data_IF_114243256357
#
_entry.id   IF_114243256357
#
_cell.length_a   1.000
_cell.length_b   1.000
_cell.length_c   1.000
_cell.angle_alpha   90.00
_cell.angle_beta   90.00
_cell.angle_gamma   90.00
#
_symmetry.space_group_name_H-M   'P 1'
#
loop_
_entity.id
_entity.type
_entity.pdbx_description
1 polymer ?
#
# COMPACT_ATOMS: atom_id res chain seq x y z
N UNK A 1 -28.20 -19.05 -43.51
CA UNK A 1 -28.02 -17.22 -43.26
C UNK A 1 -27.41 -17.15 -42.25
N UNK A 2 -26.41 -16.53 -42.09
CA UNK A 2 -25.13 -16.29 -40.93
C UNK A 2 -26.12 -14.96 -40.54
N UNK A 3 -26.35 -14.87 -39.10
CA UNK A 3 -26.78 -13.46 -38.63
C UNK A 3 -26.00 -12.42 -38.28
N UNK A 4 -26.47 -11.47 -39.40
CA UNK A 4 -25.58 -10.00 -39.39
C UNK A 4 -26.05 -9.05 -39.83
N UNK A 5 -25.32 -7.69 -39.90
CA UNK A 5 -26.04 -6.70 -40.23
C UNK A 5 -25.19 -5.49 -40.47
N UNK A 6 -25.54 -4.69 -41.30
CA UNK A 6 -24.91 -3.45 -42.40
C UNK A 6 -24.45 -2.05 -41.57
N UNK A 7 -23.45 -1.50 -40.96
CA UNK A 7 -23.56 -0.10 -40.53
C UNK A 7 -22.92 0.43 -41.78
N UNK A 8 -23.46 1.88 -42.51
CA UNK A 8 -22.92 3.04 -43.37
C UNK A 8 -21.92 3.93 -42.17
N UNK A 9 -20.98 3.45 -42.63
CA UNK A 9 -19.92 4.38 -42.53
C UNK A 9 -19.47 5.63 -43.45
N UNK A 10 -19.28 6.69 -43.16
CA UNK A 10 -18.23 7.36 -43.67
C UNK A 10 -17.48 7.05 -45.32
N UNK A 11 -16.66 5.66 -45.08
CA UNK A 11 -15.51 5.41 -45.58
C UNK A 11 -16.66 3.86 -46.42
N UNK A 12 -18.06 3.90 -45.93
CA UNK A 12 -18.42 2.92 -47.15
C UNK A 12 -19.30 1.44 -45.89
N UNK A 13 -19.94 0.26 -46.39
CA UNK A 13 -20.87 -0.07 -45.70
C UNK A 13 -19.96 -1.59 -45.16
N UNK A 14 -19.85 -1.81 -44.03
CA UNK A 14 -19.43 -2.85 -43.24
C UNK A 14 -20.17 -3.69 -42.88
N UNK A 15 -20.12 -5.44 -43.27
CA UNK A 15 -20.77 -6.50 -42.51
C UNK A 15 -20.40 -6.59 -41.28
N UNK A 16 -21.13 -6.88 -40.29
CA UNK A 16 -20.91 -7.09 -39.18
C UNK A 16 -21.99 -8.67 -38.34
N UNK A 17 -20.86 -9.37 -38.38
CA UNK A 17 -21.37 -10.84 -37.96
C UNK A 17 -21.89 -10.58 -36.24
N UNK A 18 -22.92 -10.75 -36.04
CA UNK A 18 -24.04 -11.20 -34.65
C UNK A 18 -23.47 -12.57 -33.36
N UNK A 19 -22.46 -12.98 -34.63
CA UNK A 19 -22.03 -14.43 -33.85
C UNK A 19 -21.15 -13.99 -32.88
N UNK A 20 -21.30 -14.28 -31.59
CA UNK A 20 -20.41 -13.69 -30.20
C UNK A 20 -20.16 -12.60 -30.36
N UNK A 21 -21.17 -11.70 -30.29
CA UNK A 21 -21.23 -10.25 -30.44
C UNK A 21 -21.29 -9.44 -28.99
N UNK A 22 -22.45 -10.36 -28.37
CA UNK A 22 -22.15 -10.24 -27.06
C UNK A 22 -21.46 -11.12 -25.87
N UNK A 23 -20.99 -12.18 -26.00
CA UNK A 23 -19.60 -12.75 -25.51
C UNK A 23 -18.49 -12.05 -25.53
N UNK A 24 -17.81 -11.44 -26.95
CA UNK A 24 -17.08 -10.33 -26.94
C UNK A 24 -16.91 -9.11 -26.30
N UNK A 25 -18.48 -8.72 -25.92
CA UNK A 25 -18.86 -7.36 -25.41
C UNK A 25 -18.66 -7.75 -23.88
N UNK A 26 -18.73 -8.64 -23.28
CA UNK A 26 -19.27 -8.90 -21.63
C UNK A 26 -18.08 -9.04 -21.15
N UNK A 27 -17.78 -7.55 -20.43
CA UNK A 27 -16.66 -7.52 -19.39
C UNK A 27 -16.69 -8.46 -18.41
N UNK A 28 -16.09 -9.89 -18.51
CA UNK A 28 -16.26 -10.62 -17.36
C UNK A 28 -14.73 -11.33 -16.63
N UNK A 29 -14.11 -9.91 -16.10
CA UNK A 29 -12.82 -9.94 -15.31
C UNK A 29 -13.23 -11.14 -14.72
N UNK A 30 -12.60 -12.35 -14.99
CA UNK A 30 -12.80 -13.27 -13.98
C UNK A 30 -12.26 -13.21 -12.68
N UNK A 31 -13.37 -14.02 -11.55
CA UNK A 31 -12.66 -13.86 -10.17
C UNK A 31 -11.90 -14.34 -9.72
N UNK A 32 -11.34 -15.15 -9.79
CA UNK A 32 -9.93 -15.93 -10.00
C UNK A 32 -8.36 -14.70 -10.24
N UNK A 33 -8.45 -14.16 -11.59
CA UNK A 33 -8.11 -12.98 -12.15
C UNK A 33 -7.75 -12.29 -11.53
N UNK A 34 -8.80 -11.50 -11.03
CA UNK A 34 -8.67 -10.56 -9.67
C UNK A 34 -8.57 -10.38 -8.72
N UNK A 35 -8.97 -12.21 -7.78
CA UNK A 35 -7.91 -12.37 -6.72
C UNK A 35 -6.72 -12.22 -7.04
N UNK A 36 -5.83 -13.28 -7.99
CA UNK A 36 -4.52 -12.63 -8.43
C UNK A 36 -3.70 -11.46 -8.31
N UNK A 37 -4.41 -11.06 -8.76
CA UNK A 37 -4.17 -9.62 -9.12
C UNK A 37 -4.57 -8.75 -7.35
N UNK A 38 -5.28 -9.15 -7.30
CA UNK A 38 -5.03 -8.27 -5.39
C UNK A 38 -4.48 -8.34 -4.77
N UNK A 39 -3.67 -10.27 -4.47
CA UNK A 39 -3.44 -10.78 -3.97
C UNK A 39 -1.35 -10.62 -4.13
N UNK A 40 -1.47 -9.67 -5.45
CA UNK A 40 -0.22 -9.52 -5.64
C UNK A 40 0.94 -8.98 -4.29
N UNK A 41 2.32 -9.29 -4.47
CA UNK A 41 3.22 -8.45 -3.64
C UNK A 41 3.56 -6.91 -3.63
N UNK A 42 3.18 -6.39 -4.91
CA UNK A 42 3.42 -5.35 -5.59
C UNK A 42 2.18 -4.70 -5.48
N UNK A 43 2.50 -3.58 -4.33
CA UNK A 43 1.27 -2.38 -4.29
C UNK A 43 0.51 -1.48 -5.32
N UNK A 44 1.71 -1.65 -6.36
CA UNK A 44 1.04 -1.03 -7.61
C UNK A 44 0.18 -1.73 -8.18
N UNK A 45 0.26 -3.27 -8.06
CA UNK A 45 -0.98 -4.02 -9.27
C UNK A 45 -2.09 -4.16 -8.03
N UNK A 46 -1.86 -4.48 -6.75
CA UNK A 46 -3.02 -4.17 -6.46
C UNK A 46 -3.91 -3.02 -6.14
N UNK A 47 -3.07 -1.65 -6.06
CA UNK A 47 -4.20 -0.49 -6.52
C UNK A 47 -4.68 -0.44 -7.57
N UNK A 48 -3.97 -0.75 -8.73
CA UNK A 48 -5.08 -1.05 -9.94
C UNK A 48 -6.34 -1.47 -9.92
N UNK A 49 -5.87 -2.92 -9.44
CA UNK A 49 -7.84 -3.62 -8.90
C UNK A 49 -8.14 -2.53 -8.42
N UNK A 50 -8.26 -1.42 -7.75
CA UNK A 50 -9.51 -0.70 -6.89
C UNK A 50 -10.32 -0.10 -7.68
N UNK A 51 -11.65 -0.44 -7.29
CA UNK A 51 -12.90 -0.15 -8.26
C UNK A 51 -13.34 1.55 -8.39
N UNK A 52 -12.76 2.23 -7.47
CA UNK A 52 -12.42 3.28 -7.53
C UNK A 52 -11.16 3.99 -7.30
N UNK A 53 -10.52 4.76 -7.69
CA UNK A 53 -9.02 5.29 -7.44
C UNK A 53 -8.67 6.54 -6.47
N UNK A 54 -9.81 7.22 -6.53
CA UNK A 54 -9.76 8.21 -5.62
C UNK A 54 -10.16 7.90 -4.33
N UNK A 55 -10.73 6.76 -3.87
CA UNK A 55 -11.14 6.39 -2.59
C UNK A 55 -9.87 5.66 -2.03
N UNK A 56 -9.43 4.35 -3.29
CA UNK A 56 -8.03 3.89 -2.62
C UNK A 56 -6.87 5.08 -2.02
N UNK A 57 -6.70 6.30 -3.07
CA UNK A 57 -5.66 7.11 -3.13
C UNK A 57 -5.90 7.63 -1.67
N UNK A 58 -7.11 8.16 -1.21
CA UNK A 58 -7.63 8.94 0.27
C UNK A 58 -7.33 8.36 0.83
N UNK A 59 -7.71 6.61 1.09
CA UNK A 59 -7.12 5.55 2.06
C UNK A 59 -5.74 5.14 2.41
N UNK A 60 -5.16 5.48 1.13
CA UNK A 60 -3.13 5.53 1.33
C UNK A 60 -3.16 6.51 1.60
N UNK A 61 -3.47 7.87 1.90
CA UNK A 61 -3.16 8.69 2.35
C UNK A 61 -3.42 8.77 3.96
N UNK A 62 -4.60 8.49 4.28
CA UNK A 62 -4.86 8.32 5.74
C UNK A 62 -4.05 7.44 6.47
N UNK A 63 -3.75 6.06 5.83
CA UNK A 63 -2.82 4.57 6.03
C UNK A 63 -1.21 5.38 6.34
N UNK A 64 -0.90 6.20 5.41
CA UNK A 64 0.35 6.97 5.27
C UNK A 64 0.53 7.94 6.66
N UNK A 65 -0.64 8.32 6.83
CA UNK A 65 -0.16 9.66 7.78
C UNK A 65 -0.42 8.88 9.63
N UNK A 66 -1.04 7.60 10.00
CA UNK A 66 -1.41 7.27 11.11
C UNK A 66 -0.26 6.66 11.19
N UNK A 67 0.46 5.59 9.89
CA UNK A 67 2.07 5.27 10.35
C UNK A 67 2.93 5.92 10.46
N UNK A 68 2.80 7.13 10.08
CA UNK A 68 3.88 7.59 10.16
C UNK A 68 3.47 8.88 11.75
N UNK A 69 2.50 8.78 11.84
CA UNK A 69 2.59 9.20 13.76
C UNK A 69 3.05 8.26 14.23
N UNK A 70 2.74 6.55 14.39
CA UNK A 70 2.82 5.97 15.43
C UNK A 70 4.25 5.69 15.11
N UNK A 71 4.93 5.45 14.17
CA UNK A 71 6.20 5.69 13.74
C UNK A 71 7.53 6.85 14.65
N UNK A 72 6.53 7.87 14.35
CA UNK A 72 7.03 9.13 15.27
C UNK A 72 7.23 9.09 16.71
N UNK A 73 5.97 8.80 17.06
CA UNK A 73 5.36 8.35 18.58
C UNK A 73 6.70 7.20 19.56
N UNK A 74 6.68 6.19 18.43
CA UNK A 74 7.64 5.53 18.93
C UNK A 74 8.97 5.48 19.66
N UNK A 75 9.44 6.35 18.08
CA UNK A 75 10.61 6.89 17.96
C UNK A 75 11.10 8.21 19.10
N UNK A 76 10.17 8.72 19.72
CA UNK A 76 9.91 9.73 20.65
C UNK A 76 10.32 8.76 21.87
N UNK A 77 8.97 7.74 22.20
CA UNK A 77 9.72 7.13 23.45
C UNK A 77 11.27 6.22 23.36
N UNK A 78 11.41 5.77 22.72
CA UNK A 78 13.14 5.31 22.43
C UNK A 78 14.14 6.34 22.86
N UNK A 79 13.70 7.66 22.35
CA UNK A 79 14.53 9.05 22.47
C UNK A 79 14.46 9.31 24.19
N UNK A 80 12.99 9.31 24.92
CA UNK A 80 13.36 9.82 25.88
C UNK A 80 13.44 8.50 26.79
N UNK A 81 13.62 7.38 27.14
CA UNK A 81 14.26 5.80 27.63
C UNK A 81 15.71 6.18 27.67
N UNK A 82 16.35 6.26 26.54
CA UNK A 82 17.57 6.63 26.48
C UNK A 82 18.37 7.61 26.98
N UNK A 83 17.33 8.70 26.55
CA UNK A 83 17.81 10.17 27.83
C UNK A 83 17.83 9.74 29.61
N UNK A 84 16.48 8.81 29.91
CA UNK A 84 16.44 8.82 31.44
C UNK A 84 17.73 7.63 31.71
N UNK A 85 18.27 6.51 31.10
CA UNK A 85 18.83 6.03 30.59
C UNK A 85 20.38 6.39 30.90
N UNK A 86 21.05 7.12 30.19
CA UNK A 86 21.99 7.97 30.32
C UNK A 86 21.67 8.85 31.53
N UNK A 87 21.23 9.87 31.40
CA UNK A 87 21.24 10.45 32.84
C UNK A 87 20.91 9.94 34.12
N UNK A 88 20.64 8.49 34.46
CA UNK A 88 20.57 7.63 35.50
C UNK A 88 21.95 6.60 35.43
N UNK A 89 22.71 6.60 34.36
CA UNK A 89 23.72 5.59 34.15
C UNK A 89 24.89 7.18 35.00
N UNK A 90 24.74 8.34 34.50
CA UNK A 90 25.69 9.38 35.08
C UNK A 90 25.61 9.62 36.43
N UNK A 91 24.59 9.56 36.57
CA UNK A 91 24.16 9.90 38.63
C UNK A 91 24.55 8.56 38.96
N UNK A 92 24.53 7.55 38.49
CA UNK A 92 25.09 6.28 39.47
C UNK A 92 26.95 6.37 39.03
N UNK A 93 27.50 6.85 38.26
CA UNK A 93 28.65 6.88 38.29
C UNK A 93 29.06 8.02 39.12
N UNK A 94 28.22 9.58 39.54
CA UNK A 94 28.88 10.55 39.93
C UNK A 94 28.58 10.74 41.90
N UNK A 95 26.94 8.99 41.93
CA UNK A 95 27.12 9.04 43.02
C UNK A 95 27.92 7.91 43.86
N UNK A 96 28.86 7.45 43.01
CA UNK A 96 29.94 6.10 43.72
C UNK A 96 31.02 7.65 44.38
N UNK A 97 31.11 7.21 45.80
CA UNK A 97 32.44 8.00 46.03
C UNK A 97 33.71 6.88 45.57
N UNK A 98 34.69 8.13 45.73
CA UNK A 98 36.09 7.90 45.63
C UNK A 98 36.66 6.93 46.71
N UNK A 99 36.12 5.35 46.38
CA UNK A 99 36.83 4.38 47.36
C UNK A 99 37.69 3.57 46.55
N UNK A 100 39.02 4.04 46.40
CA UNK A 100 40.02 3.38 46.10
C UNK A 100 41.47 4.37 46.58
N UNK A 101 42.16 4.26 46.82
CA UNK A 101 42.91 3.11 47.87
C UNK A 101 44.90 3.12 47.28
N UNK A 102 45.09 4.22 48.23
CA UNK A 102 46.22 4.11 48.17
C UNK A 102 47.44 2.84 48.99
N UNK A 103 47.18 1.79 47.64
CA UNK A 103 47.89 0.96 48.01
C UNK A 103 49.74 0.98 48.05
N UNK A 104 49.94 0.66 49.16
CA UNK A 104 51.67 1.07 49.69
C UNK A 104 53.16 0.71 48.74
#
# INVERSE_FOLDING_TARGET
MEPAFIIHHYAGKVKYGVKDFREKNTDHMRPDIVALLKSSKNAFICGLMGIDPVATFRWAVLRAYFRAMVAFREAGKRHTDKKTGETRAVTVTLLLPHLGGHES
#
